data_IF_410979981961
#
_entry.id   IF_410979981961
#
_cell.length_a   1.000
_cell.length_b   1.000
_cell.length_c   1.000
_cell.angle_alpha   90.00
_cell.angle_beta   90.00
_cell.angle_gamma   90.00
#
_symmetry.space_group_name_H-M   'P 1'
#
loop_
_entity.id
_entity.type
_entity.pdbx_description
1 polymer ?
#
# COMPACT_ATOMS: atom_id res chain seq x y z
N UNK A 1 -38.26 -35.00 34.45
CA UNK A 1 -37.67 -34.25 34.59
C UNK A 1 -37.74 -33.33 33.12
N UNK A 2 -38.78 -32.42 33.22
CA UNK A 2 -39.27 -31.27 31.99
C UNK A 2 -37.91 -30.68 31.72
N UNK A 3 -37.91 -30.51 29.78
CA UNK A 3 -37.31 -29.35 29.64
C UNK A 3 -38.43 -28.89 28.30
N UNK A 4 -39.48 -27.90 28.96
CA UNK A 4 -40.43 -27.09 28.11
C UNK A 4 -39.57 -26.02 26.91
N UNK A 5 -40.16 -25.89 25.96
CA UNK A 5 -41.88 -25.32 25.41
C UNK A 5 -41.86 -24.76 24.25
N UNK A 6 -43.14 -24.58 23.84
CA UNK A 6 -44.03 -23.68 23.07
C UNK A 6 -42.93 -22.26 22.08
N UNK A 7 -43.16 -22.34 20.57
CA UNK A 7 -44.04 -21.14 20.43
C UNK A 7 -44.09 -21.32 18.82
N UNK A 8 -44.95 -21.53 18.66
CA UNK A 8 -45.91 -21.02 17.39
C UNK A 8 -45.79 -19.63 17.67
N UNK A 9 -45.41 -19.32 16.16
CA UNK A 9 -45.23 -17.52 16.25
C UNK A 9 -45.98 -17.43 14.34
N UNK A 10 -47.08 -16.96 14.33
CA UNK A 10 -47.83 -16.08 13.64
C UNK A 10 -47.06 -15.27 12.28
N UNK A 11 -46.86 -15.60 10.98
CA UNK A 11 -46.34 -14.87 9.68
C UNK A 11 -46.71 -14.02 9.52
N UNK A 12 -47.16 -12.65 10.34
CA UNK A 12 -47.89 -11.37 9.91
C UNK A 12 -46.97 -11.04 8.52
N UNK A 13 -48.00 -10.71 8.10
CA UNK A 13 -47.31 -9.41 6.08
C UNK A 13 -46.56 -8.38 6.68
N UNK A 14 -45.12 -8.32 7.20
CA UNK A 14 -44.23 -7.31 7.68
C UNK A 14 -44.12 -5.94 6.53
N UNK A 15 -44.79 -5.27 5.68
CA UNK A 15 -44.26 -4.16 4.95
C UNK A 15 -43.11 -4.00 4.60
N UNK A 16 -43.38 -3.89 3.50
CA UNK A 16 -41.99 -3.98 2.25
C UNK A 16 -41.96 -2.84 2.58
N UNK A 17 -41.11 -1.77 3.61
CA UNK A 17 -40.70 -0.53 3.74
C UNK A 17 -39.49 -0.59 2.77
N UNK A 18 -39.36 -0.26 1.70
CA UNK A 18 -37.97 -0.07 0.61
C UNK A 18 -37.74 1.25 1.37
N UNK A 19 -36.47 1.42 1.98
CA UNK A 19 -35.72 2.42 2.54
C UNK A 19 -34.67 2.42 2.21
N UNK A 20 -33.66 3.46 1.40
CA UNK A 20 -32.53 4.01 1.76
C UNK A 20 -31.61 3.32 1.28
N UNK A 21 -31.65 4.58 0.02
CA UNK A 21 -29.80 4.59 -1.01
C UNK A 21 -28.99 4.41 -0.26
N UNK A 22 -28.21 3.08 -0.51
CA UNK A 22 -26.79 2.97 -0.80
C UNK A 22 -26.05 4.03 -1.83
N UNK A 23 -25.63 5.17 -0.40
CA UNK A 23 -24.29 6.20 -1.21
C UNK A 23 -23.44 4.89 -1.34
N UNK A 24 -23.60 5.14 -2.72
CA UNK A 24 -22.05 4.34 -3.00
C UNK A 24 -21.29 5.09 -3.02
N UNK A 25 -20.35 5.04 -1.68
CA UNK A 25 -19.12 5.81 -1.48
C UNK A 25 -18.08 4.84 -2.05
N UNK A 26 -18.04 5.91 -3.45
CA UNK A 26 -16.74 5.25 -4.64
C UNK A 26 -15.56 5.31 -3.43
N UNK A 27 -15.37 4.13 -2.97
CA UNK A 27 -13.93 4.06 -2.29
C UNK A 27 -12.72 5.17 -3.23
N UNK A 28 -12.85 5.85 -3.08
CA UNK A 28 -11.90 7.12 -3.51
C UNK A 28 -10.38 5.97 -4.11
N UNK A 29 -10.78 5.59 -5.10
CA UNK A 29 -9.69 4.32 -5.98
C UNK A 29 -8.49 5.75 -5.77
N UNK A 30 -7.59 5.79 -4.49
CA UNK A 30 -6.28 6.31 -4.37
C UNK A 30 -5.42 5.73 -5.68
N UNK A 31 -6.05 6.43 -6.89
CA UNK A 31 -4.93 6.25 -7.94
C UNK A 31 -3.54 6.21 -7.47
N UNK A 32 -3.29 4.82 -7.28
CA UNK A 32 -1.82 4.62 -7.31
C UNK A 32 -1.23 5.19 -8.84
N UNK A 33 -0.75 6.35 -9.08
CA UNK A 33 -0.69 6.86 -10.34
C UNK A 33 0.39 5.87 -11.04
N UNK A 34 0.44 4.43 -10.84
CA UNK A 34 1.48 3.88 -11.50
C UNK A 34 1.93 4.44 -12.88
N UNK A 35 2.88 5.41 -13.05
CA UNK A 35 3.82 5.73 -13.90
C UNK A 35 4.06 4.69 -14.45
N UNK A 36 3.48 4.37 -15.48
CA UNK A 36 4.23 3.35 -16.18
C UNK A 36 5.18 3.81 -17.07
N UNK A 37 6.32 4.07 -16.17
CA UNK A 37 7.59 3.98 -16.88
C UNK A 37 7.69 4.09 -18.40
N UNK A 38 7.54 4.33 -19.00
CA UNK A 38 8.02 4.57 -20.64
C UNK A 38 9.34 4.89 -20.47
N UNK A 39 10.34 3.78 -21.03
CA UNK A 39 11.90 3.61 -20.76
C UNK A 39 12.03 4.35 -21.81
N UNK A 40 13.01 5.11 -21.71
CA UNK A 40 13.41 6.17 -23.15
C UNK A 40 14.34 4.77 -23.21
N UNK A 41 14.67 4.66 -24.51
CA UNK A 41 15.80 3.51 -25.06
C UNK A 41 16.75 4.60 -25.49
N UNK A 42 18.47 4.68 -24.68
CA UNK A 42 19.76 5.21 -25.50
C UNK A 42 20.05 6.45 -24.43
N UNK A 43 20.45 5.95 -22.81
CA UNK A 43 21.32 6.20 -22.79
C UNK A 43 22.76 4.98 -22.13
N UNK A 44 23.89 5.30 -21.95
CA UNK A 44 24.95 4.62 -21.27
C UNK A 44 24.45 3.38 -20.54
N UNK A 45 24.10 2.00 -21.08
CA UNK A 45 23.75 0.97 -20.74
C UNK A 45 23.63 0.73 -19.19
N UNK A 46 24.32 1.66 -18.36
CA UNK A 46 25.39 1.06 -16.89
C UNK A 46 24.19 2.27 -16.21
N UNK A 47 23.98 3.39 -17.29
CA UNK A 47 23.56 4.60 -16.05
C UNK A 47 22.44 4.01 -16.25
N UNK A 48 21.45 3.98 -17.44
CA UNK A 48 20.07 3.43 -17.83
C UNK A 48 19.98 2.42 -17.01
N UNK A 49 20.56 1.12 -16.55
CA UNK A 49 20.00 -0.38 -16.06
C UNK A 49 20.08 0.58 -14.34
N UNK A 50 20.92 0.81 -13.68
CA UNK A 50 21.44 1.78 -12.49
C UNK A 50 19.69 2.76 -12.16
N UNK A 51 19.31 2.87 -12.89
CA UNK A 51 18.17 3.93 -12.85
C UNK A 51 17.11 3.34 -12.37
N UNK A 52 17.03 2.21 -13.27
CA UNK A 52 15.62 1.33 -13.24
C UNK A 52 16.37 0.24 -11.69
N UNK A 53 17.64 -0.21 -11.57
CA UNK A 53 17.70 -0.43 -10.07
C UNK A 53 17.37 0.28 -9.10
N UNK A 54 17.45 1.40 -8.88
CA UNK A 54 17.06 2.65 -8.14
C UNK A 54 15.32 3.17 -8.05
N UNK A 55 14.89 2.86 -9.34
CA UNK A 55 13.32 2.99 -9.03
C UNK A 55 12.54 1.76 -8.59
N UNK A 56 13.38 0.76 -8.89
CA UNK A 56 12.64 -0.66 -8.09
C UNK A 56 12.90 -0.74 -6.79
N UNK A 57 14.28 -0.06 -6.70
CA UNK A 57 14.52 0.31 -5.16
C UNK A 57 13.32 1.02 -4.28
N UNK A 58 13.49 2.34 -4.53
CA UNK A 58 12.48 3.30 -4.59
C UNK A 58 11.09 2.74 -4.07
N UNK A 59 10.08 1.83 -5.13
CA UNK A 59 8.73 1.31 -5.05
C UNK A 59 9.04 0.50 -4.05
N UNK A 60 9.92 -0.48 -4.00
CA UNK A 60 9.44 -1.47 -2.93
C UNK A 60 9.78 -1.04 -1.43
N UNK A 61 10.68 -0.02 -1.13
CA UNK A 61 10.46 0.94 0.01
C UNK A 61 9.22 1.38 0.67
N UNK A 62 8.79 2.36 -0.33
CA UNK A 62 7.52 3.04 -0.30
C UNK A 62 6.66 2.17 -0.24
N UNK A 63 6.52 0.82 -0.50
CA UNK A 63 5.28 -0.16 -0.58
C UNK A 63 5.07 -0.56 1.18
N UNK A 64 6.38 -0.52 1.65
CA UNK A 64 7.24 -1.34 3.01
C UNK A 64 6.80 -0.16 3.63
N UNK A 65 7.17 1.12 3.57
CA UNK A 65 6.67 2.09 4.13
C UNK A 65 5.17 2.60 4.74
N UNK A 66 4.49 2.67 3.65
CA UNK A 66 3.30 1.92 3.76
C UNK A 66 1.95 1.45 4.34
N UNK A 67 2.90 0.16 4.56
CA UNK A 67 2.67 -1.21 5.47
C UNK A 67 2.45 -0.80 6.62
N UNK A 68 2.94 0.11 7.59
CA UNK A 68 2.44 0.77 8.54
C UNK A 68 4.21 1.47 8.83
N UNK A 69 4.26 2.55 10.60
CA UNK A 69 5.52 2.69 11.19
C UNK A 69 6.22 1.88 11.50
N UNK A 70 6.10 0.54 11.71
CA UNK A 70 6.67 -0.89 11.98
C UNK A 70 7.60 -1.38 11.28
N UNK A 71 8.87 -1.35 11.10
CA UNK A 71 9.57 -2.32 10.43
C UNK A 71 10.07 -3.16 11.28
N UNK A 72 10.02 -4.26 11.24
CA UNK A 72 10.35 -5.71 11.62
C UNK A 72 12.02 -6.23 11.52
N UNK A 73 12.46 -6.93 12.53
CA UNK A 73 13.88 -7.14 11.81
C UNK A 73 13.96 -7.52 10.49
N UNK A 74 13.17 -8.32 10.36
CA UNK A 74 12.72 -9.35 9.01
C UNK A 74 12.62 -8.84 7.83
N UNK A 75 12.08 -7.56 7.77
CA UNK A 75 11.86 -6.10 6.86
C UNK A 75 12.91 -5.54 6.73
N UNK A 76 13.72 -5.04 7.82
CA UNK A 76 15.00 -4.54 7.47
C UNK A 76 16.49 -5.48 7.05
N UNK A 77 16.49 -6.94 7.29
CA UNK A 77 17.14 -8.07 6.46
C UNK A 77 16.36 -7.93 5.41
N UNK A 78 15.16 -7.92 4.58
CA UNK A 78 15.07 -7.99 3.43
C UNK A 78 14.89 -6.53 2.39
N UNK A 79 15.35 -5.51 3.23
CA UNK A 79 15.66 -4.06 2.50
C UNK A 79 17.39 -4.45 2.34
N UNK A 80 17.96 -4.68 2.96
CA UNK A 80 19.46 -4.94 3.65
C UNK A 80 19.52 -5.38 1.78
N UNK A 81 19.38 -7.13 1.66
CA UNK A 81 19.12 -7.95 0.71
C UNK A 81 19.05 -7.48 -0.69
N UNK A 82 17.93 -6.40 -0.69
CA UNK A 82 16.93 -5.92 -1.65
C UNK A 82 18.54 -4.70 -2.49
N UNK A 83 18.85 -4.13 -1.37
CA UNK A 83 19.91 -2.94 -1.81
C UNK A 83 21.46 -3.54 -1.99
N UNK A 84 21.49 -4.86 -1.51
CA UNK A 84 22.86 -5.59 -2.49
C UNK A 84 22.27 -6.10 -3.81
N UNK A 85 21.70 -6.67 -4.23
CA UNK A 85 20.53 -7.24 -5.06
C UNK A 85 20.30 -6.18 -6.29
N UNK A 86 20.02 -4.82 -6.10
CA UNK A 86 19.73 -3.97 -6.75
C UNK A 86 21.10 -2.63 -7.22
N UNK A 87 22.71 -3.42 -6.59
CA UNK A 87 23.54 -2.46 -6.59
C UNK A 87 23.47 -1.27 -5.95
N UNK A 88 22.20 -0.89 -4.93
CA UNK A 88 22.42 0.64 -4.26
C UNK A 88 23.24 0.68 -3.02
N UNK A 89 24.12 1.76 -3.29
CA UNK A 89 24.83 2.55 -2.54
C UNK A 89 24.25 2.91 -1.08
N UNK A 90 25.11 3.28 -0.22
CA UNK A 90 25.03 4.07 1.38
C UNK A 90 23.99 5.31 0.75
N UNK A 91 24.53 5.82 0.34
CA UNK A 91 24.68 7.32 0.33
C UNK A 91 23.12 7.16 -0.67
N UNK A 92 22.75 6.37 -1.86
CA UNK A 92 21.58 6.41 -2.24
C UNK A 92 20.14 6.34 -1.24
N UNK A 93 20.19 4.91 -0.63
CA UNK A 93 19.22 4.41 0.30
C UNK A 93 19.14 5.22 1.55
N UNK A 94 20.39 5.98 2.13
CA UNK A 94 20.30 7.57 2.88
C UNK A 94 18.99 8.09 2.24
N UNK A 95 19.39 8.80 1.06
CA UNK A 95 18.78 9.78 0.39
C UNK A 95 17.15 8.97 0.06
N UNK A 96 17.05 7.79 -0.04
CA UNK A 96 15.46 7.62 -0.33
C UNK A 96 14.93 7.64 1.45
N UNK A 97 15.38 7.05 2.08
CA UNK A 97 14.92 7.15 3.62
C UNK A 97 14.56 8.21 3.86
N UNK A 98 15.49 10.05 3.70
CA UNK A 98 15.08 10.94 4.28
C UNK A 98 13.94 11.64 3.37
N UNK A 99 13.78 11.15 2.28
CA UNK A 99 12.97 11.48 1.04
C UNK A 99 11.63 11.21 1.33
N UNK A 100 11.66 9.68 2.23
CA UNK A 100 10.00 9.18 2.35
C UNK A 100 9.54 9.78 3.75
N UNK A 101 10.60 10.25 4.89
CA UNK A 101 10.31 10.48 6.17
C UNK A 101 9.67 12.34 5.80
N UNK A 102 10.62 12.72 4.73
CA UNK A 102 9.74 14.39 3.93
C UNK A 102 8.14 14.10 3.38
N UNK A 103 8.23 13.06 2.54
CA UNK A 103 6.67 13.04 2.23
C UNK A 103 6.06 12.77 3.60
N UNK A 104 6.01 11.75 4.19
CA UNK A 104 5.32 11.36 5.67
C UNK A 104 5.08 13.21 6.48
N UNK A 105 5.77 13.61 6.93
CA UNK A 105 5.45 14.65 7.53
C UNK A 105 4.75 15.77 6.39
N UNK A 106 4.56 15.68 5.10
CA UNK A 106 3.38 16.78 4.36
C UNK A 106 2.26 16.11 4.54
N UNK A 107 1.92 14.83 4.72
CA UNK A 107 0.20 14.07 4.69
C UNK A 107 -0.06 14.09 6.21
N UNK A 108 0.50 14.38 7.19
CA UNK A 108 0.16 14.64 8.77
C UNK A 108 -0.42 16.05 8.63
N UNK A 109 -0.05 17.07 7.62
CA UNK A 109 -0.74 18.65 7.91
C UNK A 109 -2.01 18.94 7.07
N UNK A 110 -2.26 17.82 6.70
CA UNK A 110 -3.69 17.39 5.51
C UNK A 110 -4.81 17.15 6.18
#
# INVERSE_FOLDING_TARGET
>A
MAINGLSTVSFGPMETRISSDTESSSCGHRSIKIKKSNFPAKGSEAGDVHRLELDAYRCSIERLHASGPNITWEQETWITNLRLRLNISNEEHLMQIRNLISDDNSTAYR
#
